data_IF_385586411331
#
_entry.id   IF_385586411331
#
_cell.length_a   1.000
_cell.length_b   1.000
_cell.length_c   1.000
_cell.angle_alpha   90.00
_cell.angle_beta   90.00
_cell.angle_gamma   90.00
#
_symmetry.space_group_name_H-M   'P 1'
#
loop_
_entity.id
_entity.type
_entity.pdbx_description
1 polymer ?
#
# COMPACT_ATOMS: atom_id res chain seq x y z
N UNK A 1 -24.54 -13.84 -44.17
CA UNK A 1 -23.75 -14.54 -43.61
C UNK A 1 -24.60 -15.05 -42.12
N UNK A 2 -24.09 -16.47 -41.86
CA UNK A 2 -24.99 -17.11 -40.44
C UNK A 2 -23.57 -17.02 -39.95
N UNK A 3 -23.99 -16.37 -38.51
CA UNK A 3 -22.77 -16.43 -37.30
C UNK A 3 -23.27 -17.49 -36.29
N UNK A 4 -22.44 -18.11 -35.62
CA UNK A 4 -22.81 -19.62 -34.56
C UNK A 4 -23.17 -18.87 -33.40
N UNK A 5 -23.79 -19.11 -32.31
CA UNK A 5 -24.17 -18.92 -31.52
C UNK A 5 -22.90 -18.71 -30.08
N UNK A 6 -21.33 -19.03 -30.49
CA UNK A 6 -20.19 -18.84 -29.99
C UNK A 6 -19.03 -17.97 -30.83
N UNK A 7 -20.05 -17.49 -31.92
CA UNK A 7 -19.30 -17.06 -32.92
C UNK A 7 -19.34 -15.55 -32.60
N UNK A 8 -18.30 -14.68 -33.35
CA UNK A 8 -18.25 -13.01 -33.28
C UNK A 8 -18.20 -13.04 -34.99
N UNK A 9 -19.23 -12.66 -36.01
CA UNK A 9 -18.35 -11.89 -37.29
C UNK A 9 -17.48 -10.72 -37.14
N UNK A 10 -16.50 -10.97 -37.70
CA UNK A 10 -15.54 -9.73 -38.08
C UNK A 10 -15.90 -9.15 -39.60
N UNK A 11 -16.38 -8.28 -40.28
CA UNK A 11 -16.76 -7.53 -41.68
C UNK A 11 -15.46 -7.33 -42.26
N UNK A 12 -14.89 -7.58 -43.47
CA UNK A 12 -13.87 -7.12 -43.92
C UNK A 12 -14.65 -7.06 -45.19
N UNK A 13 -14.53 -5.59 -45.56
CA UNK A 13 -15.21 -4.84 -47.08
C UNK A 13 -13.97 -4.50 -47.79
N UNK A 14 -14.34 -5.58 -49.08
CA UNK A 14 -13.42 -5.37 -49.99
C UNK A 14 -13.18 -4.45 -51.06
N UNK A 15 -13.93 -3.51 -51.26
CA UNK A 15 -14.00 -2.31 -52.12
C UNK A 15 -15.04 -1.43 -51.64
N UNK A 16 -15.06 0.03 -52.08
CA UNK A 16 -16.23 0.88 -52.26
C UNK A 16 -16.29 0.98 -53.51
N UNK A 17 -18.13 1.20 -53.48
CA UNK A 17 -17.70 1.94 -55.54
C UNK A 17 -17.61 3.56 -55.39
N UNK A 18 -17.61 4.18 -54.04
CA UNK A 18 -16.88 5.47 -54.03
C UNK A 18 -15.69 5.53 -54.20
N UNK A 19 -14.56 4.47 -53.96
CA UNK A 19 -13.22 4.16 -54.18
C UNK A 19 -12.56 4.86 -52.36
N UNK A 20 -13.47 5.13 -51.51
CA UNK A 20 -12.90 5.55 -50.28
C UNK A 20 -12.32 4.63 -49.49
N UNK A 21 -11.18 4.74 -50.04
CA UNK A 21 -9.80 3.78 -48.76
C UNK A 21 -9.91 4.35 -47.33
N UNK A 22 -9.62 3.46 -46.20
CA UNK A 22 -9.25 4.30 -44.74
C UNK A 22 -8.20 5.42 -44.47
N UNK A 23 -8.63 6.01 -43.79
CA UNK A 23 -8.20 7.22 -43.28
C UNK A 23 -6.55 6.79 -43.62
N UNK A 24 -5.17 7.63 -43.36
CA UNK A 24 -4.06 7.41 -42.87
C UNK A 24 -3.99 7.44 -41.53
N UNK A 25 -3.67 6.38 -41.00
CA UNK A 25 -3.41 5.78 -39.12
C UNK A 25 -4.94 5.11 -38.66
N UNK A 26 -5.99 5.23 -39.50
CA UNK A 26 -7.20 3.71 -39.34
C UNK A 26 -6.67 2.69 -39.70
N UNK A 27 -7.15 1.71 -38.87
CA UNK A 27 -6.97 0.21 -39.07
C UNK A 27 -8.21 -0.27 -39.09
N UNK A 28 -9.09 0.23 -38.86
CA UNK A 28 -10.49 -0.24 -39.07
C UNK A 28 -11.92 0.94 -39.51
N UNK A 29 -12.53 0.98 -40.17
CA UNK A 29 -13.54 1.64 -40.79
C UNK A 29 -14.81 2.03 -40.15
N UNK A 30 -15.40 3.10 -40.40
CA UNK A 30 -16.24 3.27 -39.29
C UNK A 30 -17.59 4.24 -40.27
N UNK A 31 -17.12 4.50 -41.19
CA UNK A 31 -18.44 5.17 -42.49
C UNK A 31 -18.53 4.10 -43.35
N UNK A 32 -18.14 2.65 -43.85
CA UNK A 32 -18.40 1.85 -45.02
C UNK A 32 -17.62 2.02 -45.65
N UNK A 33 -15.88 2.86 -44.85
CA UNK A 33 -14.60 2.87 -46.25
C UNK A 33 -14.24 0.99 -46.62
N UNK A 34 -13.47 0.69 -47.22
CA UNK A 34 -13.05 -0.20 -47.55
C UNK A 34 -12.20 -0.69 -46.51
N UNK A 35 -12.15 -2.03 -46.29
CA UNK A 35 -10.93 -2.40 -44.74
C UNK A 35 -11.86 -3.40 -43.85
N UNK A 36 -11.47 -3.49 -42.75
CA UNK A 36 -11.97 -4.01 -41.57
C UNK A 36 -13.07 -2.80 -40.79
N UNK A 37 -14.35 -3.61 -40.80
CA UNK A 37 -15.51 -3.32 -40.15
C UNK A 37 -15.36 -3.12 -38.65
N UNK A 38 -15.70 -1.60 -38.43
CA UNK A 38 -16.09 -1.26 -36.87
C UNK A 38 -16.53 -2.63 -36.09
N UNK A 39 -18.27 -2.81 -36.90
CA UNK A 39 -19.19 -3.24 -36.37
C UNK A 39 -18.91 -4.66 -36.82
N UNK A 40 -19.56 -5.41 -35.73
CA UNK A 40 -18.97 -6.80 -35.56
C UNK A 40 -20.61 -7.36 -35.89
N UNK A 41 -20.99 -8.76 -36.47
CA UNK A 41 -22.14 -9.49 -37.04
C UNK A 41 -22.22 -10.35 -35.15
N UNK A 42 -23.66 -9.98 -34.28
CA UNK A 42 -23.56 -11.28 -33.27
C UNK A 42 -24.07 -12.28 -34.04
N UNK A 43 -24.94 -13.73 -33.40
CA UNK A 43 -25.13 -14.84 -33.91
C UNK A 43 -26.55 -14.25 -34.40
N UNK A 44 -26.42 -15.34 -35.43
CA UNK A 44 -27.81 -15.44 -36.44
C UNK A 44 -27.63 -15.01 -37.83
N UNK A 45 -28.45 -15.13 -38.62
CA UNK A 45 -28.81 -14.42 -40.25
C UNK A 45 -28.64 -13.44 -40.64
N UNK A 46 -27.45 -12.86 -41.31
CA UNK A 46 -27.41 -11.74 -42.16
C UNK A 46 -26.96 -11.17 -43.07
N UNK A 47 -28.45 -10.64 -43.84
CA UNK A 47 -28.29 -10.41 -45.30
C UNK A 47 -27.23 -9.31 -45.51
N UNK A 48 -27.58 -9.32 -46.79
CA UNK A 48 -26.68 -7.64 -47.43
C UNK A 48 -25.81 -8.03 -47.64
N UNK A 49 -25.15 -9.13 -47.11
CA UNK A 49 -22.94 -9.47 -46.70
C UNK A 49 -22.55 -10.46 -48.12
N UNK A 50 -22.75 -9.71 -49.50
CA UNK A 50 -22.65 -10.62 -50.30
C UNK A 50 -21.05 -11.14 -50.52
N UNK A 51 -20.34 -12.05 -50.99
CA UNK A 51 -19.35 -12.61 -51.18
C UNK A 51 -18.01 -11.86 -51.88
N UNK A 52 -18.97 -11.14 -52.62
CA UNK A 52 -17.73 -10.31 -53.82
C UNK A 52 -17.58 -9.25 -53.31
N UNK A 53 -18.29 -8.71 -52.69
CA UNK A 53 -17.97 -7.07 -51.82
C UNK A 53 -17.63 -7.33 -50.35
N UNK A 54 -17.82 -8.41 -49.29
CA UNK A 54 -17.51 -8.68 -48.24
C UNK A 54 -17.07 -9.73 -47.86
N UNK A 55 -15.60 -10.09 -46.69
CA UNK A 55 -15.38 -10.89 -46.65
C UNK A 55 -15.95 -11.04 -44.91
N UNK A 56 -16.64 -12.28 -44.26
CA UNK A 56 -16.73 -12.41 -42.78
C UNK A 56 -15.95 -13.47 -42.48
N UNK A 57 -15.19 -13.07 -41.46
CA UNK A 57 -14.26 -13.45 -40.66
C UNK A 57 -15.40 -14.55 -39.55
N UNK A 58 -15.71 -15.53 -39.24
CA UNK A 58 -16.16 -15.77 -37.69
C UNK A 58 -14.55 -16.36 -37.02
N UNK A 59 -15.33 -15.41 -35.95
CA UNK A 59 -13.99 -15.66 -34.65
C UNK A 59 -14.84 -16.17 -33.51
N UNK A 60 -14.22 -16.96 -32.21
CA UNK A 60 -14.83 -17.35 -31.33
C UNK A 60 -15.14 -16.29 -30.39
N UNK A 61 -16.09 -16.36 -29.60
CA UNK A 61 -16.27 -15.31 -28.40
C UNK A 61 -15.23 -15.26 -27.62
N UNK A 62 -14.92 -13.91 -26.63
CA UNK A 62 -13.89 -14.32 -25.37
C UNK A 62 -14.33 -15.09 -24.79
N UNK A 63 -14.08 -16.05 -23.85
CA UNK A 63 -15.10 -16.55 -22.42
C UNK A 63 -13.63 -16.09 -21.64
N UNK A 64 -13.52 -16.12 -20.34
CA UNK A 64 -13.35 -15.24 -19.09
C UNK A 64 -13.75 -16.10 -18.22
N UNK A 65 -13.03 -16.91 -17.75
CA UNK A 65 -13.50 -17.90 -16.21
C UNK A 65 -13.41 -17.09 -15.20
N UNK A 66 -14.42 -17.69 -14.27
CA UNK A 66 -14.83 -17.10 -12.91
C UNK A 66 -12.83 -17.08 -12.12
N UNK A 67 -13.18 -15.75 -11.89
CA UNK A 67 -11.73 -15.90 -10.97
C UNK A 67 -10.42 -15.24 -11.96
N UNK A 68 -10.44 -15.30 -13.09
CA UNK A 68 -9.54 -14.36 -13.97
C UNK A 68 -10.25 -13.64 -14.55
N UNK A 69 -9.30 -12.38 -15.07
CA UNK A 69 -9.28 -11.14 -16.09
C UNK A 69 -8.52 -11.30 -16.96
N UNK A 70 -9.23 -10.54 -18.09
CA UNK A 70 -8.19 -10.16 -19.08
C UNK A 70 -8.05 -9.19 -19.32
N UNK A 71 -6.86 -8.53 -19.88
CA UNK A 71 -6.18 -7.33 -20.58
C UNK A 71 -6.41 -6.84 -22.21
N UNK A 72 -6.87 -5.54 -22.16
CA UNK A 72 -7.30 -5.44 -23.47
C UNK A 72 -6.12 -4.46 -23.97
N UNK A 73 -5.67 -4.55 -25.08
CA UNK A 73 -4.60 -3.25 -26.33
C UNK A 73 -5.49 -3.41 -27.41
N UNK A 74 -5.67 -1.87 -27.36
CA UNK A 74 -6.38 -1.48 -28.82
C UNK A 74 -5.24 -1.25 -29.74
N UNK A 75 -5.61 -1.70 -30.93
CA UNK A 75 -4.49 -1.09 -32.30
C UNK A 75 -4.46 0.06 -32.91
N UNK A 76 -6.14 0.34 -33.13
CA UNK A 76 -6.65 1.72 -33.47
C UNK A 76 -6.70 2.91 -32.60
N UNK A 77 -6.73 3.87 -32.55
CA UNK A 77 -7.56 4.84 -31.48
C UNK A 77 -6.47 6.29 -31.53
N UNK A 78 -6.88 6.88 -30.61
CA UNK A 78 -6.47 8.49 -30.47
C UNK A 78 -4.90 8.26 -29.75
N UNK A 79 -4.30 8.72 -30.28
CA UNK A 79 -2.93 8.44 -29.07
C UNK A 79 -2.87 8.66 -27.87
N UNK A 80 -2.06 7.95 -26.99
CA UNK A 80 -1.99 8.34 -25.65
C UNK A 80 -1.08 9.87 -25.75
N UNK A 81 -1.97 10.44 -24.38
CA UNK A 81 -0.68 11.99 -24.10
C UNK A 81 0.82 10.73 -23.50
N UNK A 82 1.67 12.32 -23.79
CA UNK A 82 3.05 11.94 -23.44
C UNK A 82 3.19 11.61 -21.92
N UNK A 83 2.70 12.09 -21.25
CA UNK A 83 2.33 11.95 -19.52
C UNK A 83 1.72 10.32 -19.10
N UNK A 84 0.80 9.83 -19.91
CA UNK A 84 0.54 8.72 -19.56
C UNK A 84 0.97 7.59 -20.28
N UNK A 85 1.17 6.29 -19.55
CA UNK A 85 1.37 5.13 -20.30
C UNK A 85 0.38 4.08 -20.18
N UNK A 86 -1.03 4.82 -20.04
CA UNK A 86 -2.18 3.68 -20.38
C UNK A 86 -3.51 4.72 -21.08
N UNK A 87 -4.08 3.81 -21.93
CA UNK A 87 -5.15 4.99 -22.23
C UNK A 87 -6.54 5.19 -21.33
N UNK A 88 -6.90 6.23 -21.34
CA UNK A 88 -8.45 6.33 -20.56
C UNK A 88 -9.37 4.90 -21.02
N UNK A 89 -10.17 5.21 -19.88
CA UNK A 89 -11.90 3.98 -20.00
C UNK A 89 -12.42 4.96 -20.89
N UNK A 90 -13.23 4.49 -21.74
CA UNK A 90 -14.52 4.82 -22.90
C UNK A 90 -15.60 3.85 -22.53
N UNK A 91 -16.64 4.34 -22.42
CA UNK A 91 -17.75 3.62 -21.94
C UNK A 91 -18.25 2.68 -23.63
N UNK A 92 -17.69 1.54 -23.89
CA UNK A 92 -17.95 1.11 -25.31
C UNK A 92 -18.90 -0.64 -24.94
N UNK A 93 -19.35 -0.90 -24.04
CA UNK A 93 -19.97 -1.77 -23.71
C UNK A 93 -19.16 -3.52 -23.60
N UNK A 94 -17.83 -2.94 -22.68
CA UNK A 94 -16.67 -3.73 -22.11
C UNK A 94 -16.01 -4.17 -23.54
N UNK A 95 -15.29 -2.98 -24.19
CA UNK A 95 -14.48 -3.62 -25.25
C UNK A 95 -15.55 -4.15 -27.07
N UNK A 96 -17.22 -4.26 -26.81
CA UNK A 96 -18.21 -5.21 -27.48
C UNK A 96 -18.32 -4.27 -28.71
N UNK A 97 -18.51 -2.87 -27.95
CA UNK A 97 -18.73 -2.13 -29.12
C UNK A 97 -17.83 -0.61 -29.47
N UNK A 98 -16.87 -1.73 -30.63
CA UNK A 98 -15.56 -1.11 -30.99
C UNK A 98 -16.48 0.31 -32.56
N UNK A 99 -17.16 0.43 -32.24
CA UNK A 99 -17.64 1.69 -32.74
C UNK A 99 -18.08 2.99 -32.28
N UNK A 100 -18.32 2.68 -31.08
CA UNK A 100 -18.59 3.75 -30.03
C UNK A 100 -17.61 3.83 -29.29
N UNK A 101 -16.36 2.85 -28.86
CA UNK A 101 -15.08 3.04 -28.70
C UNK A 101 -13.94 4.74 -29.36
N UNK A 102 -14.32 3.95 -30.56
CA UNK A 102 -13.43 4.91 -31.82
C UNK A 102 -14.01 5.82 -31.48
N UNK A 103 -15.75 6.18 -31.73
CA UNK A 103 -15.93 7.73 -31.92
C UNK A 103 -16.12 8.75 -30.46
N UNK A 104 -16.02 8.07 -29.62
CA UNK A 104 -16.10 8.36 -27.94
C UNK A 104 -14.20 8.72 -27.84
N UNK A 105 -13.24 8.99 -28.50
CA UNK A 105 -11.83 8.90 -28.30
C UNK A 105 -11.42 8.30 -27.56
N UNK A 106 -11.77 6.79 -27.85
CA UNK A 106 -10.72 5.68 -27.57
C UNK A 106 -9.31 5.87 -28.13
N UNK A 107 -7.97 5.46 -26.86
CA UNK A 107 -7.35 5.40 -27.48
C UNK A 107 -6.05 4.08 -27.61
N UNK A 108 -5.29 4.30 -28.78
CA UNK A 108 -4.49 2.74 -28.93
C UNK A 108 -3.76 2.50 -27.85
N UNK A 109 -3.60 0.90 -27.63
CA UNK A 109 -2.66 0.99 -26.88
C UNK A 109 -2.92 -0.23 -25.81
N UNK A 110 -2.33 -0.27 -24.57
CA UNK A 110 -2.89 -1.13 -23.72
C UNK A 110 -3.84 -0.10 -23.02
N UNK A 111 -5.22 -1.40 -22.28
CA UNK A 111 -6.43 -0.15 -21.78
C UNK A 111 -5.89 0.02 -20.32
N UNK A 112 -6.44 0.99 -19.89
CA UNK A 112 -6.91 0.89 -18.43
C UNK A 112 -7.78 -0.65 -17.93
N UNK A 113 -9.02 -0.04 -18.71
CA UNK A 113 -9.73 -1.01 -18.60
C UNK A 113 -9.63 -2.21 -18.68
N UNK A 114 -10.32 -3.12 -17.95
CA UNK A 114 -10.36 -4.83 -18.23
C UNK A 114 -11.38 -5.70 -18.05
N UNK A 115 -11.34 -7.02 -18.57
CA UNK A 115 -12.53 -7.46 -18.34
C UNK A 115 -12.41 -8.44 -17.23
N UNK A 116 -14.16 -8.61 -16.95
CA UNK A 116 -13.64 -9.83 -15.64
C UNK A 116 -14.55 -10.82 -16.49
N UNK A 117 -14.86 -11.93 -15.51
CA UNK A 117 -15.41 -13.63 -16.19
C UNK A 117 -16.58 -12.82 -16.44
N UNK A 118 -16.68 -13.64 -17.75
CA UNK A 118 -17.91 -13.38 -18.75
C UNK A 118 -17.38 -13.47 -20.18
N UNK A 119 -18.81 -13.62 -21.05
CA UNK A 119 -18.49 -14.27 -22.21
C UNK A 119 -18.59 -13.19 -23.50
N UNK A 120 -17.89 -12.29 -24.08
CA UNK A 120 -17.49 -10.97 -24.65
C UNK A 120 -17.38 -11.31 -26.35
N UNK A 121 -18.06 -10.60 -26.83
CA UNK A 121 -17.61 -10.63 -28.82
C UNK A 121 -16.99 -9.39 -28.90
N UNK A 122 -16.07 -9.68 -29.01
CA UNK A 122 -14.65 -8.75 -29.08
C UNK A 122 -14.48 -8.71 -30.90
N UNK A 123 -14.02 -7.59 -31.59
CA UNK A 123 -13.49 -6.50 -32.35
C UNK A 123 -12.20 -7.88 -32.29
N UNK A 124 -11.70 -8.49 -32.44
CA UNK A 124 -10.46 -8.90 -32.43
C UNK A 124 -9.19 -8.51 -33.30
N UNK A 125 -9.83 -7.65 -34.35
CA UNK A 125 -8.85 -6.66 -35.34
C UNK A 125 -8.62 -5.70 -34.79
N UNK A 126 -9.25 -5.20 -34.17
CA UNK A 126 -9.32 -3.76 -33.54
C UNK A 126 -8.44 -4.09 -31.76
N UNK A 127 -9.33 -5.13 -30.84
CA UNK A 127 -8.81 -5.38 -29.89
C UNK A 127 -8.46 -6.99 -29.68
N UNK A 128 -7.17 -6.41 -29.21
CA UNK A 128 -5.96 -7.81 -28.93
C UNK A 128 -6.26 -8.73 -27.49
N UNK A 129 -7.41 -9.06 -27.04
CA UNK A 129 -7.35 -10.06 -25.50
C UNK A 129 -6.09 -10.84 -25.26
N UNK A 130 -5.88 -10.78 -23.89
CA UNK A 130 -4.79 -11.18 -23.31
C UNK A 130 -5.26 -11.87 -22.31
N UNK A 131 -5.56 -13.15 -21.85
CA UNK A 131 -6.27 -14.10 -21.32
C UNK A 131 -4.73 -15.09 -20.49
N UNK A 132 -5.55 -15.83 -19.15
CA UNK A 132 -4.65 -16.55 -18.52
C UNK A 132 -3.58 -17.64 -19.63
N UNK A 133 -5.08 -18.20 -20.84
CA UNK A 133 -4.81 -18.86 -21.61
C UNK A 133 -3.19 -18.12 -22.68
N UNK A 134 -3.50 -17.35 -23.04
CA UNK A 134 -2.62 -16.56 -23.85
C UNK A 134 -1.74 -15.39 -22.97
N UNK A 135 -1.60 -15.89 -21.70
CA UNK A 135 -0.71 -14.70 -21.00
C UNK A 135 1.04 -14.76 -21.53
N UNK A 136 1.62 -15.95 -21.63
CA UNK A 136 3.05 -16.30 -22.08
C UNK A 136 3.60 -15.84 -23.10
N UNK A 137 2.45 -15.98 -24.25
CA UNK A 137 2.88 -14.84 -25.96
C UNK A 137 3.01 -13.61 -25.95
N UNK A 138 2.63 -13.04 -24.39
CA UNK A 138 2.62 -11.54 -24.18
C UNK A 138 3.04 -10.93 -23.15
N UNK A 139 4.33 -12.05 -23.18
CA UNK A 139 4.97 -11.74 -22.16
C UNK A 139 4.64 -11.76 -20.60
N UNK A 140 3.56 -12.30 -19.95
CA UNK A 140 3.03 -12.37 -18.79
C UNK A 140 2.76 -13.44 -18.81
N UNK A 141 2.52 -13.95 -17.13
CA UNK A 141 2.36 -15.28 -16.03
C UNK A 141 0.61 -15.57 -16.38
N UNK A 142 0.18 -16.71 -16.32
CA UNK A 142 -1.30 -16.33 -15.93
C UNK A 142 -1.72 -15.79 -14.86
N UNK A 143 -0.89 -15.92 -13.58
CA UNK A 143 -0.93 -15.36 -12.43
C UNK A 143 -1.54 -13.86 -12.14
N UNK A 144 -1.07 -13.43 -13.71
CA UNK A 144 -1.16 -12.08 -13.39
C UNK A 144 -2.93 -11.56 -13.97
N UNK A 145 -3.09 -12.74 -14.43
CA UNK A 145 -4.22 -12.57 -15.09
C UNK A 145 -5.54 -13.09 -14.30
N UNK A 146 -4.99 -13.17 -12.67
CA UNK A 146 -6.29 -13.90 -11.67
C UNK A 146 -7.04 -12.84 -10.76
N UNK A 147 -7.77 -12.72 -10.65
CA UNK A 147 -8.16 -11.63 -9.32
C UNK A 147 -7.27 -11.96 -8.35
N UNK A 148 -6.64 -10.54 -8.15
CA UNK A 148 -5.69 -11.02 -6.71
C UNK A 148 -6.36 -11.04 -5.52
N UNK A 149 -5.87 -11.89 -4.80
CA UNK A 149 -6.23 -12.53 -3.01
C UNK A 149 -5.35 -11.69 -2.21
N UNK A 150 -5.75 -11.25 -1.25
CA UNK A 150 -5.01 -10.99 0.20
C UNK A 150 -5.49 -11.92 0.70
N UNK A 151 -4.83 -12.74 1.83
CA UNK A 151 -4.64 -13.29 2.91
C UNK A 151 -4.99 -12.05 4.17
N UNK A 152 -5.89 -13.33 4.87
CA UNK A 152 -6.72 -12.32 5.88
C UNK A 152 -5.26 -11.79 6.96
N UNK A 153 -4.36 -12.87 7.14
CA UNK A 153 -3.14 -12.11 7.86
C UNK A 153 -2.37 -11.42 7.44
N UNK A 154 -2.82 -11.03 6.67
CA UNK A 154 -1.98 -10.11 5.63
C UNK A 154 -2.35 -8.95 5.00
N UNK A 155 -1.21 -7.77 4.77
CA UNK A 155 -1.90 -6.50 4.23
C UNK A 155 -1.45 -6.33 2.57
N UNK A 156 -1.71 -5.84 1.60
CA UNK A 156 -1.68 -5.48 0.44
C UNK A 156 -0.73 -4.13 0.34
N UNK A 157 0.40 -4.23 -0.19
CA UNK A 157 0.60 -2.30 -0.28
C UNK A 157 0.93 -2.32 -1.77
N UNK A 158 0.34 -1.47 -2.19
CA UNK A 158 0.23 -1.02 -3.68
C UNK A 158 0.99 0.23 -4.09
N UNK A 159 1.64 -0.57 -4.86
CA UNK A 159 2.36 0.60 -5.76
C UNK A 159 1.52 1.05 -7.15
N UNK A 160 1.22 1.93 -7.45
CA UNK A 160 0.91 2.29 -8.96
C UNK A 160 1.83 2.92 -10.05
N UNK A 161 1.85 2.31 -10.89
CA UNK A 161 2.74 2.95 -12.30
C UNK A 161 1.93 3.96 -13.29
N UNK A 162 1.11 3.95 -12.91
CA UNK A 162 0.48 5.32 -13.96
C UNK A 162 0.02 5.86 -12.80
N UNK A 163 -0.04 7.61 -13.17
CA UNK A 163 -0.73 9.21 -12.14
C UNK A 163 0.65 9.87 -12.26
N UNK A 164 0.16 10.93 -11.74
CA UNK A 164 0.65 12.20 -11.83
C UNK A 164 1.93 11.60 -10.85
N UNK A 165 3.35 12.21 -10.94
CA UNK A 165 4.51 12.34 -9.99
C UNK A 165 4.11 12.67 -8.50
N UNK A 166 4.53 11.75 -7.78
CA UNK A 166 4.35 12.13 -5.82
C UNK A 166 5.31 13.53 -5.70
N UNK A 167 4.78 14.66 -4.94
CA UNK A 167 5.25 15.44 -4.73
C UNK A 167 6.44 15.76 -3.78
N UNK A 168 7.31 16.62 -4.12
CA UNK A 168 8.28 16.74 -3.77
C UNK A 168 8.63 16.56 -2.54
N UNK A 169 9.53 15.74 -1.93
CA UNK A 169 9.38 15.57 -0.13
C UNK A 169 8.29 14.55 0.63
N UNK A 170 7.62 13.92 -0.38
CA UNK A 170 6.76 12.71 -0.10
C UNK A 170 7.36 11.65 -0.54
N UNK A 171 6.94 10.12 -0.26
CA UNK A 171 6.98 9.11 -0.18
C UNK A 171 6.08 8.31 -1.00
N UNK A 172 5.14 8.80 -0.89
CA UNK A 172 3.97 7.49 -0.82
C UNK A 172 3.02 8.57 -1.19
N UNK A 173 2.20 8.27 -2.09
CA UNK A 173 0.87 9.01 -3.20
C UNK A 173 -0.05 9.05 -2.13
N UNK A 174 -0.77 10.33 -1.80
CA UNK A 174 -2.05 10.52 -0.65
C UNK A 174 -3.08 9.65 -0.91
N UNK A 175 -3.85 9.21 0.22
CA UNK A 175 -5.12 8.73 -0.07
C UNK A 175 -6.01 9.87 -1.11
N UNK A 176 -6.75 8.38 -2.02
CA UNK A 176 -7.59 9.00 -2.78
C UNK A 176 -9.36 8.35 -2.82
N UNK A 177 -10.09 8.91 -2.78
CA UNK A 177 -11.39 8.83 -2.25
C UNK A 177 -12.44 8.18 -3.68
N UNK A 178 -13.01 6.80 -3.64
CA UNK A 178 -14.09 6.87 -4.19
C UNK A 178 -13.55 6.00 -5.56
N UNK A 179 -12.24 5.16 -5.35
CA UNK A 179 -11.61 4.28 -6.98
C UNK A 179 -11.70 2.59 -6.33
N UNK A 180 -12.80 2.62 -5.63
CA UNK A 180 -12.84 1.09 -4.99
C UNK A 180 -11.40 0.37 -5.00
N UNK A 181 -10.93 0.62 -4.21
CA UNK A 181 -9.73 0.27 -3.84
C UNK A 181 -8.64 -0.56 -5.16
N UNK A 182 -8.32 0.83 -5.90
CA UNK A 182 -7.41 0.66 -7.18
C UNK A 182 -8.23 -0.12 -8.18
N UNK A 183 -9.84 -0.44 -7.77
CA UNK A 183 -9.94 -1.36 -9.33
C UNK A 183 -10.74 0.01 -10.39
N UNK A 184 -11.49 1.06 -9.65
CA UNK A 184 -11.76 2.35 -10.69
C UNK A 184 -10.88 2.45 -10.60
N UNK A 185 -9.53 2.63 -11.86
CA UNK A 185 -8.46 3.03 -12.17
C UNK A 185 -8.29 4.48 -12.73
N UNK A 186 -9.32 4.33 -13.45
CA UNK A 186 -10.03 6.13 -14.40
C UNK A 186 -10.25 6.77 -13.19
N UNK A 187 -11.01 6.73 -12.29
CA UNK A 187 -11.39 7.72 -10.86
C UNK A 187 -10.36 8.27 -10.28
N UNK A 188 -9.18 7.08 -9.86
CA UNK A 188 -8.34 7.43 -9.37
C UNK A 188 -7.12 8.50 -10.19
N UNK A 189 -7.00 7.85 -11.14
CA UNK A 189 -6.24 9.20 -11.88
C UNK A 189 -6.86 10.22 -12.22
N UNK A 190 -8.28 10.53 -12.49
CA UNK A 190 -8.90 12.24 -12.72
C UNK A 190 -9.07 12.39 -10.71
N UNK A 191 -9.07 12.00 -10.18
CA UNK A 191 -8.84 12.77 -8.83
C UNK A 191 -7.52 12.80 -8.53
N UNK A 192 -6.62 13.14 -9.55
CA UNK A 192 -5.04 13.38 -9.16
C UNK A 192 -4.08 12.02 -8.40
N UNK A 193 -4.99 10.66 -8.42
CA UNK A 193 -4.19 10.15 -8.17
C UNK A 193 -2.71 9.67 -8.63
N UNK A 194 -1.46 9.76 -7.65
CA UNK A 194 0.37 9.39 -7.64
C UNK A 194 0.61 8.04 -7.92
N UNK A 195 1.78 8.69 -9.05
CA UNK A 195 2.67 7.35 -9.45
C UNK A 195 3.57 7.11 -8.67
N UNK A 196 3.71 5.59 -7.82
CA UNK A 196 4.34 5.01 -7.16
C UNK A 196 3.75 4.49 -5.92
N UNK A 197 4.72 4.05 -4.63
CA UNK A 197 3.82 3.70 -3.52
C UNK A 197 2.78 4.53 -3.21
N UNK A 198 1.66 3.78 -2.53
CA UNK A 198 0.65 4.38 -2.24
C UNK A 198 0.31 4.12 -0.11
N UNK A 199 -0.16 5.21 0.35
CA UNK A 199 -0.35 5.21 1.56
C UNK A 199 -1.32 4.36 1.70
N UNK A 200 -2.59 4.50 0.88
CA UNK A 200 -3.55 3.28 1.02
C UNK A 200 -3.58 1.70 0.74
N UNK A 201 -3.91 0.65 1.33
CA UNK A 201 -3.58 -0.04 1.32
C UNK A 201 -4.92 -1.21 1.28
N UNK A 202 -4.02 -2.60 0.69
CA UNK A 202 -5.30 -3.07 0.39
C UNK A 202 -5.41 -4.41 1.70
N UNK A 203 -6.69 -4.19 1.92
CA UNK A 203 -6.87 -5.53 3.03
C UNK A 203 -7.18 -7.02 2.54
N UNK A 204 -7.50 -8.04 3.54
CA UNK A 204 -7.93 -9.35 3.05
C UNK A 204 -9.38 -9.18 2.30
N UNK A 205 -9.26 -9.97 1.19
CA UNK A 205 -10.11 -10.41 -0.33
C UNK A 205 -9.46 -10.39 -1.41
N UNK A 206 -10.62 -10.04 -2.35
CA UNK A 206 -10.23 -10.19 -3.44
C UNK A 206 -10.32 -9.04 -4.36
N UNK A 207 -9.32 -9.07 -5.49
CA UNK A 207 -9.53 -7.39 -6.07
C UNK A 207 -9.09 -7.44 -7.64
N UNK A 208 -9.90 -7.29 -8.40
CA UNK A 208 -10.08 -7.04 -9.88
C UNK A 208 -8.78 -5.49 -10.05
N UNK A 209 -7.45 -5.82 -10.05
CA UNK A 209 -6.70 -5.24 -10.36
C UNK A 209 -6.26 -5.02 -11.93
N UNK A 210 -5.83 -4.42 -12.62
CA UNK A 210 -4.97 -4.21 -13.85
C UNK A 210 -3.58 -4.29 -13.19
N UNK A 211 -2.46 -4.86 -14.00
CA UNK A 211 -1.21 -5.75 -13.68
C UNK A 211 -0.73 -4.48 -14.10
N UNK A 212 -0.91 -3.84 -15.69
CA UNK A 212 -0.53 -2.60 -15.56
C UNK A 212 -0.05 -1.26 -15.34
N UNK A 213 -1.99 -1.27 -14.19
CA UNK A 213 -1.50 -0.51 -13.38
C UNK A 213 -1.18 -0.20 -11.95
N UNK A 214 -1.31 -1.81 -11.33
CA UNK A 214 -0.99 -1.31 -9.94
C UNK A 214 -0.50 -2.99 -10.03
N UNK A 215 1.04 -2.86 -8.90
CA UNK A 215 1.49 -3.98 -8.14
C UNK A 215 1.52 -4.01 -6.71
N UNK A 216 1.24 -5.45 -6.16
CA UNK A 216 0.66 -4.94 -4.78
C UNK A 216 1.66 -6.36 -4.40
N UNK A 217 2.09 -5.87 -3.01
CA UNK A 217 3.22 -6.80 -2.46
C UNK A 217 2.41 -7.27 -1.21
N UNK A 218 2.27 -8.27 -0.72
CA UNK A 218 1.35 -8.88 0.52
C UNK A 218 2.77 -8.67 1.62
N UNK A 219 2.63 -8.01 2.95
CA UNK A 219 2.89 -8.30 4.33
C UNK A 219 2.02 -8.73 5.16
N UNK A 220 2.69 -9.29 5.87
CA UNK A 220 2.35 -9.50 7.41
C UNK A 220 1.82 -8.46 8.02
N UNK A 221 0.39 -8.66 8.71
CA UNK A 221 -0.01 -7.65 9.18
C UNK A 221 1.22 -7.51 10.70
N UNK A 222 1.20 -6.27 11.04
CA UNK A 222 1.82 -5.89 12.56
C UNK A 222 1.12 -6.42 13.85
N UNK A 223 1.75 -6.83 14.40
CA UNK A 223 1.83 -8.08 15.51
C UNK A 223 2.17 -6.94 16.87
N UNK A 224 1.28 -6.65 17.54
CA UNK A 224 1.62 -6.43 19.02
C UNK A 224 1.22 -7.47 19.91
N UNK A 225 2.30 -8.02 20.96
CA UNK A 225 2.15 -8.75 21.09
C UNK A 225 1.25 -8.56 23.09
N UNK A 226 0.55 -9.55 23.67
CA UNK A 226 0.31 -9.07 25.09
C UNK A 226 1.23 -8.49 25.73
N UNK A 227 1.20 -7.56 26.61
CA UNK A 227 2.19 -7.11 27.42
C UNK A 227 2.60 -5.54 26.92
N UNK A 228 2.20 -5.30 25.46
CA UNK A 228 3.11 -4.65 24.99
C UNK A 228 2.07 -3.48 24.37
N UNK A 229 2.15 -2.11 23.93
CA UNK A 229 1.70 -1.34 22.96
C UNK A 229 2.23 -1.38 22.01
N UNK A 230 2.03 -0.61 21.10
CA UNK A 230 2.56 -0.45 19.57
C UNK A 230 2.61 1.49 19.53
N UNK A 231 3.72 1.55 19.55
CA UNK A 231 3.97 3.62 19.04
C UNK A 231 3.95 3.61 17.28
N UNK A 232 2.63 4.28 16.34
CA UNK A 232 3.10 4.40 15.31
C UNK A 232 3.83 5.99 14.82
N UNK A 233 4.77 5.57 14.41
CA UNK A 233 5.62 6.79 13.91
C UNK A 233 5.14 6.92 12.05
N UNK A 234 4.46 7.53 11.93
CA UNK A 234 3.96 8.06 10.54
C UNK A 234 4.86 8.85 9.56
N UNK A 235 5.81 8.17 8.35
CA UNK A 235 6.12 9.39 7.68
C UNK A 235 5.54 10.03 6.75
N UNK A 236 4.02 9.83 6.23
CA UNK A 236 3.20 10.25 5.11
C UNK A 236 2.33 10.71 6.37
N UNK A 237 0.90 11.39 5.19
CA UNK A 237 0.02 11.29 6.06
C UNK A 237 0.03 13.18 5.96
N UNK A 238 -1.51 13.44 6.42
CA UNK A 238 -1.36 15.12 6.61
C UNK A 238 -0.50 15.59 7.56
N UNK A 239 -0.65 17.12 7.20
CA UNK A 239 0.84 17.76 7.40
C UNK A 239 0.86 17.88 9.32
N UNK A 240 1.84 18.03 9.67
CA UNK A 240 1.61 17.84 10.75
C UNK A 240 1.43 18.92 11.82
N UNK A 241 0.16 18.65 12.66
CA UNK A 241 -0.32 19.33 13.98
C UNK A 241 0.01 18.45 15.30
N UNK A 242 0.84 19.55 15.98
CA UNK A 242 1.08 19.11 17.53
C UNK A 242 -0.26 19.08 18.11
N UNK A 243 -0.78 17.85 18.91
CA UNK A 243 -1.53 17.61 19.65
C UNK A 243 -0.50 17.34 21.56
N UNK A 244 0.14 17.54 21.38
CA UNK A 244 1.01 16.89 22.53
C UNK A 244 0.57 18.19 24.32
N UNK A 245 -0.29 18.99 23.38
CA UNK A 245 -1.01 19.88 24.82
C UNK A 245 0.38 21.27 25.33
N UNK A 246 -0.90 21.67 26.03
CA UNK A 246 -0.11 23.01 26.82
C UNK A 246 1.28 22.63 28.07
N UNK A 247 1.38 21.51 28.18
CA UNK A 247 2.20 20.91 29.41
C UNK A 247 3.19 19.91 29.39
N UNK A 248 2.87 19.54 27.83
CA UNK A 248 4.63 18.82 26.92
C UNK A 248 4.27 19.60 25.53
N UNK A 249 4.28 20.11 25.31
CA UNK A 249 4.61 20.55 24.08
C UNK A 249 6.20 20.36 23.71
N UNK A 250 6.78 19.85 22.78
CA UNK A 250 7.49 19.19 22.33
C UNK A 250 7.39 19.18 20.43
N UNK A 251 6.19 18.83 19.99
CA UNK A 251 5.98 19.45 18.21
C UNK A 251 6.15 17.93 17.74
N UNK A 252 6.01 16.55 18.37
CA UNK A 252 6.07 15.31 17.49
C UNK A 252 4.75 14.56 17.82
N UNK A 253 3.82 14.84 18.91
CA UNK A 253 3.00 14.31 18.79
C UNK A 253 1.55 14.63 18.11
N UNK A 254 0.74 13.83 17.32
CA UNK A 254 -0.15 13.96 15.95
C UNK A 254 -1.33 12.96 16.34
N UNK A 255 -2.47 13.33 15.90
CA UNK A 255 -3.47 12.45 15.71
C UNK A 255 -2.69 11.12 14.79
N UNK A 256 -3.74 10.19 14.34
CA UNK A 256 -3.76 9.06 13.38
C UNK A 256 -4.22 10.24 12.36
N UNK A 257 -3.50 9.10 11.14
CA UNK A 257 -3.21 9.77 9.83
C UNK A 257 -2.67 11.41 9.19
N UNK A 258 -1.86 11.76 10.44
CA UNK A 258 -1.15 12.59 10.44
C UNK A 258 1.04 12.04 10.27
N UNK A 259 1.59 13.26 9.76
CA UNK A 259 3.02 12.66 9.77
C UNK A 259 3.63 12.70 11.28
N UNK A 260 4.04 11.91 11.80
CA UNK A 260 5.28 12.50 13.46
C UNK A 260 4.53 11.08 14.33
N UNK A 261 4.55 11.12 15.42
CA UNK A 261 4.02 9.94 15.98
C UNK A 261 2.57 10.22 16.89
N UNK A 262 2.47 9.12 16.63
CA UNK A 262 0.64 9.16 16.96
C UNK A 262 0.60 9.01 18.39
N UNK A 263 -0.52 9.23 18.94
CA UNK A 263 -0.74 10.04 20.14
C UNK A 263 -2.06 8.90 20.95
N UNK A 264 -2.00 8.13 20.17
CA UNK A 264 -3.14 6.95 20.24
C UNK A 264 -2.45 5.50 19.86
N UNK A 265 -1.95 5.10 20.83
CA UNK A 265 -1.01 3.46 20.61
C UNK A 265 -2.36 2.56 20.15
N UNK A 266 -1.74 1.27 19.83
CA UNK A 266 -2.00 0.24 19.35
C UNK A 266 -2.24 -0.89 20.46
N UNK A 267 -3.01 -1.36 20.41
CA UNK A 267 -3.25 -2.70 21.62
C UNK A 267 -2.83 -3.53 21.62
N UNK A 268 -2.95 -4.37 22.29
CA UNK A 268 -2.45 -5.94 21.76
C UNK A 268 -3.43 -6.89 20.37
N UNK A 269 -2.60 -7.56 19.79
CA UNK A 269 -3.46 -7.67 18.19
C UNK A 269 -2.87 -7.53 17.00
N UNK A 270 -3.37 -7.92 15.38
CA UNK A 270 -2.72 -7.41 14.34
C UNK A 270 -3.19 -6.21 13.57
N UNK A 271 -2.71 -5.46 13.20
CA UNK A 271 -2.65 -4.35 12.65
C UNK A 271 -2.25 -4.58 11.57
N UNK A 272 -3.37 -3.76 10.31
CA UNK A 272 -2.98 -3.61 9.40
C UNK A 272 -2.45 -2.07 8.76
N UNK A 273 -1.17 -2.73 8.86
CA UNK A 273 0.05 -1.08 8.69
C UNK A 273 0.29 -1.37 7.79
N UNK A 274 0.80 -0.10 7.05
CA UNK A 274 2.14 -0.27 5.97
C UNK A 274 3.37 0.17 6.39
N UNK A 275 3.94 -0.56 6.21
CA UNK A 275 5.17 -0.62 7.15
C UNK A 275 6.81 0.10 6.42
N UNK A 276 6.27 0.22 4.87
CA UNK A 276 6.69 0.73 4.03
C UNK A 276 7.08 2.32 4.24
N UNK A 277 6.11 3.37 5.24
CA UNK A 277 5.79 4.14 5.21
C UNK A 277 5.53 4.49 6.95
N UNK A 278 5.70 4.11 7.79
CA UNK A 278 5.55 4.12 8.99
C UNK A 278 6.15 2.86 9.56
N UNK A 279 6.42 2.73 11.40
CA UNK A 279 7.14 2.53 11.99
C UNK A 279 6.31 2.19 13.13
N UNK A 280 6.20 1.05 13.82
CA UNK A 280 6.18 0.86 15.08
C UNK A 280 6.82 0.40 16.00
N UNK A 281 6.86 1.24 17.00
CA UNK A 281 7.81 0.84 18.74
C UNK A 281 7.14 0.50 19.48
N UNK A 282 7.31 -0.59 20.11
CA UNK A 282 6.79 -1.49 20.69
C UNK A 282 7.39 -1.06 22.28
N UNK A 283 6.66 -0.54 23.36
CA UNK A 283 6.66 -0.55 24.22
C UNK A 283 5.91 -1.31 25.11
N UNK A 284 6.83 -2.00 26.41
CA UNK A 284 5.78 -3.15 27.54
C UNK A 284 5.12 -1.91 28.47
N UNK A 285 4.28 -2.42 28.97
CA UNK A 285 3.02 -1.93 29.95
C UNK A 285 2.92 -2.69 30.91
N UNK A 286 3.97 -3.59 31.36
CA UNK A 286 4.27 -4.51 32.02
C UNK A 286 5.49 -3.71 32.79
N UNK A 287 5.41 -4.18 34.51
CA UNK A 287 6.18 -4.04 35.15
C UNK A 287 7.51 -4.14 34.50
N UNK A 288 8.78 -3.14 34.72
CA UNK A 288 10.16 -3.66 34.08
C UNK A 288 10.74 -3.21 35.61
N UNK A 289 11.79 -4.16 35.30
CA UNK A 289 12.66 -4.18 36.43
C UNK A 289 14.10 -4.33 35.85
N UNK A 290 14.76 -2.77 36.11
CA UNK A 290 16.43 -2.55 35.60
C UNK A 290 17.25 -2.78 37.01
N UNK A 291 18.33 -3.37 36.37
CA UNK A 291 19.27 -3.75 37.45
C UNK A 291 20.74 -3.39 37.41
N UNK A 292 20.91 -2.42 38.00
CA UNK A 292 22.33 -1.25 38.17
C UNK A 292 23.22 -2.69 38.75
N UNK A 293 23.72 -3.70 38.48
CA UNK A 293 24.53 -4.68 38.92
C UNK A 293 25.57 -5.25 38.31
N UNK A 294 26.46 -6.01 38.75
CA UNK A 294 27.68 -6.44 37.91
C UNK A 294 26.88 -7.92 37.54
N UNK A 295 26.17 -8.48 37.41
CA UNK A 295 25.16 -10.25 37.01
C UNK A 295 25.71 -10.45 36.06
N UNK A 296 25.83 -11.72 35.58
CA UNK A 296 26.15 -12.40 34.29
C UNK A 296 24.83 -12.11 33.56
N UNK A 297 23.18 -12.42 34.15
CA UNK A 297 22.42 -12.48 33.52
C UNK A 297 21.68 -11.28 33.63
N UNK A 298 21.08 -10.22 32.33
CA UNK A 298 20.67 -9.49 32.14
C UNK A 298 19.90 -9.22 31.17
N UNK A 299 18.61 -8.76 31.58
CA UNK A 299 17.09 -8.93 31.12
C UNK A 299 17.18 -7.70 30.04
N UNK A 300 15.83 -7.37 29.32
CA UNK A 300 16.06 -6.38 28.69
C UNK A 300 15.87 -5.12 29.09
N UNK A 301 16.55 -4.35 28.31
CA UNK A 301 16.79 -2.70 28.80
C UNK A 301 18.08 -2.97 29.70
N UNK A 302 18.87 -3.73 30.62
CA UNK A 302 19.26 -3.21 31.72
C UNK A 302 20.85 -3.75 31.22
N UNK A 303 21.34 -3.98 29.59
CA UNK A 303 22.56 -4.84 29.60
C UNK A 303 23.49 -3.69 29.87
N UNK A 304 23.12 -2.51 29.92
CA UNK A 304 24.35 -1.36 29.63
C UNK A 304 24.44 -0.99 31.29
N UNK A 305 23.65 -1.36 32.24
CA UNK A 305 23.36 -0.87 33.61
C UNK A 305 24.71 -1.54 34.06
N UNK A 306 25.60 -0.62 34.94
CA UNK A 306 26.49 -2.00 36.04
C UNK A 306 26.18 -1.21 37.30
N UNK A 307 26.76 -1.61 37.87
CA UNK A 307 26.85 -1.28 39.70
C UNK A 307 27.49 -0.07 39.72
N UNK A 308 26.93 0.92 40.26
CA UNK A 308 27.09 1.94 40.81
C UNK A 308 28.25 2.77 41.98
N UNK A 309 29.48 3.09 41.22
CA UNK A 309 30.35 3.56 41.72
C UNK A 309 29.92 4.42 42.98
N UNK A 310 30.03 4.76 44.18
CA UNK A 310 29.58 5.46 45.18
C UNK A 310 30.69 5.75 46.06
N UNK A 311 30.86 7.14 46.71
CA UNK A 311 31.40 7.43 47.74
C UNK A 311 30.91 8.30 48.88
N UNK A 312 30.86 7.72 50.37
CA UNK A 312 30.23 8.29 51.08
C UNK A 312 30.84 9.58 51.43
N UNK A 313 29.99 9.99 52.45
CA UNK A 313 30.44 11.60 53.14
C UNK A 313 31.99 11.48 53.97
N UNK A 314 32.25 10.11 54.35
CA UNK A 314 33.59 9.80 55.35
C UNK A 314 34.89 9.46 54.21
N UNK A 315 34.33 9.26 52.81
CA UNK A 315 35.64 9.61 52.17
C UNK A 315 35.58 8.01 51.14
N UNK A 316 34.24 6.40 52.02
CA UNK A 316 34.95 5.33 51.63
C UNK A 316 34.03 5.16 50.02
N UNK A 317 34.97 4.57 49.05
CA UNK A 317 34.18 4.31 48.35
C UNK A 317 33.97 2.66 47.70
N UNK A 318 32.61 2.42 47.38
CA UNK A 318 32.34 1.31 47.67
C UNK A 318 30.76 0.82 46.22
N UNK A 319 31.06 0.07 45.99
CA UNK A 319 29.81 -0.21 44.76
C UNK A 319 28.45 -0.71 45.57
N UNK A 320 27.62 0.00 44.31
CA UNK A 320 25.87 -0.07 45.20
C UNK A 320 25.46 -0.91 44.14
N UNK A 321 24.68 -1.80 44.12
CA UNK A 321 23.63 -2.58 43.41
C UNK A 321 22.56 -2.10 43.75
N UNK A 322 21.50 -1.70 42.73
CA UNK A 322 19.85 -1.06 42.76
C UNK A 322 19.32 -1.66 41.74
N UNK A 323 17.94 -2.70 42.21
CA UNK A 323 16.77 -2.17 40.95
C UNK A 323 15.92 -1.73 41.01
N UNK A 324 15.68 -1.01 40.26
CA UNK A 324 14.27 -0.38 39.75
C UNK A 324 13.55 -0.72 39.10
N UNK A 325 12.33 -1.05 40.08
CA UNK A 325 10.81 -1.41 39.19
C UNK A 325 10.41 0.12 38.34
N UNK A 326 10.20 -0.09 36.70
CA UNK A 326 9.34 1.18 36.06
C UNK A 326 8.27 0.97 35.62
N UNK A 327 7.23 1.51 35.41
CA UNK A 327 6.19 1.19 34.28
C UNK A 327 5.69 2.12 33.59
N UNK A 328 5.36 1.82 32.32
CA UNK A 328 5.12 3.11 31.49
C UNK A 328 3.28 1.96 31.22
N UNK A 329 2.88 3.42 31.25
CA UNK A 329 0.94 2.94 30.82
C UNK A 329 0.84 3.41 29.52
N UNK A 330 -0.13 2.65 28.98
CA UNK A 330 -0.19 2.70 27.38
C UNK A 330 -0.44 3.93 26.99
N UNK A 331 -1.44 4.92 27.67
CA UNK A 331 -1.69 6.22 27.04
C UNK A 331 -0.30 7.05 27.37
N UNK A 332 0.58 6.99 27.88
CA UNK A 332 1.87 7.28 27.89
C UNK A 332 3.35 7.00 27.20
N UNK A 333 2.77 5.61 26.63
CA UNK A 333 3.80 5.41 25.56
C UNK A 333 4.00 6.10 24.40
N UNK A 334 2.92 6.86 23.70
CA UNK A 334 3.68 7.73 22.91
C UNK A 334 4.65 8.59 23.19
N UNK A 335 4.06 9.09 24.39
CA UNK A 335 4.78 10.55 24.76
C UNK A 335 6.20 10.45 24.99
N UNK A 336 6.42 9.06 25.56
CA UNK A 336 7.49 8.38 25.94
C UNK A 336 8.54 8.44 24.39
N UNK A 337 8.12 7.94 23.64
CA UNK A 337 9.06 7.63 22.18
C UNK A 337 9.08 8.61 21.63
N UNK A 338 8.18 9.79 21.65
CA UNK A 338 7.74 11.12 21.43
C UNK A 338 9.09 11.71 21.65
N UNK A 339 9.34 12.02 22.57
CA UNK A 339 10.72 12.58 23.70
C UNK A 339 12.09 11.86 23.77
N UNK A 340 11.97 10.12 23.50
CA UNK A 340 13.38 9.96 23.34
C UNK A 340 13.59 8.44 22.10
N UNK A 341 12.59 7.99 21.23
CA UNK A 341 12.37 7.50 20.50
C UNK A 341 12.50 6.17 20.37
N UNK A 342 12.92 5.58 21.52
CA UNK A 342 12.83 4.22 21.74
C UNK A 342 13.10 3.65 23.40
N UNK A 343 12.24 2.82 24.17
CA UNK A 343 12.64 2.15 25.80
C UNK A 343 14.07 2.29 25.89
N UNK A 344 15.01 1.35 24.81
CA UNK A 344 16.21 1.89 25.37
C UNK A 344 16.93 3.14 25.45
N UNK A 345 16.63 3.79 24.68
CA UNK A 345 17.28 5.34 25.11
C UNK A 345 16.28 6.07 26.30
N UNK A 346 14.98 5.73 26.97
CA UNK A 346 14.63 5.99 28.01
C UNK A 346 15.81 5.59 29.34
N UNK A 347 15.92 4.19 28.92
CA UNK A 347 17.00 3.81 29.93
C UNK A 347 18.30 4.17 30.10
N UNK A 348 19.05 4.45 28.64
CA UNK A 348 20.11 4.77 28.83
C UNK A 348 20.46 6.33 28.71
N UNK A 349 19.50 7.23 28.55
CA UNK A 349 19.43 8.29 28.58
C UNK A 349 18.79 9.55 29.42
N UNK A 350 18.06 8.92 29.94
CA UNK A 350 17.36 9.20 30.94
C UNK A 350 17.38 8.50 32.84
N UNK A 351 17.14 7.02 32.47
CA UNK A 351 17.21 6.75 33.45
C UNK A 351 18.58 6.56 34.55
N UNK A 352 19.21 6.07 33.58
CA UNK A 352 20.60 5.29 33.74
C UNK A 352 21.64 7.15 34.71
N UNK A 353 21.61 7.93 33.86
CA UNK A 353 22.00 9.26 34.52
C UNK A 353 20.99 9.82 35.75
N UNK A 354 20.20 9.88 35.46
CA UNK A 354 19.24 10.46 36.65
C UNK A 354 19.03 9.60 37.90
N UNK A 355 19.29 8.02 38.04
CA UNK A 355 19.30 7.48 38.53
C UNK A 355 20.81 7.01 39.54
N UNK A 356 21.61 7.14 38.69
CA UNK A 356 22.98 7.17 38.69
C UNK A 356 23.67 8.00 39.87
N UNK A 357 23.12 9.34 39.33
CA UNK A 357 23.31 10.76 40.05
C UNK A 357 22.48 10.93 41.21
N UNK A 358 21.61 10.50 41.79
CA UNK A 358 20.76 10.48 42.63
C UNK A 358 21.43 10.07 43.38
N UNK A 359 21.70 8.69 43.46
CA UNK A 359 22.47 7.43 44.53
C UNK A 359 24.31 8.44 44.53
N UNK A 360 24.70 8.93 43.53
CA UNK A 360 25.79 9.11 44.24
C UNK A 360 25.62 10.62 44.98
N UNK A 361 24.86 11.48 44.99
CA UNK A 361 24.77 12.27 45.39
C UNK A 361 24.68 12.22 46.53
N UNK A 362 23.36 11.37 46.67
CA UNK A 362 22.20 11.25 47.94
C UNK A 362 23.82 10.24 49.14
N UNK A 363 24.35 9.61 48.17
CA UNK A 363 25.61 8.76 49.09
C UNK A 363 26.73 9.62 49.84
N UNK A 364 26.99 11.17 49.55
CA UNK A 364 27.70 11.87 49.91
C UNK A 364 27.34 12.44 51.29
N UNK A 365 25.78 12.50 51.29
CA UNK A 365 25.02 13.33 52.67
C UNK A 365 25.34 12.52 54.40
N UNK A 366 25.69 10.39 53.37
CA UNK A 366 26.06 9.71 54.63
C UNK A 366 27.38 8.87 54.97
N UNK A 367 27.56 8.50 56.42
CA UNK A 367 28.36 7.73 56.16
C UNK A 367 28.50 6.48 55.67
N UNK A 368 29.70 5.79 55.99
CA UNK A 368 29.09 4.11 55.44
C UNK A 368 28.41 3.36 56.62
N UNK A 369 28.63 3.86 57.82
CA UNK A 369 27.66 3.07 59.24
C UNK A 369 26.54 3.37 58.50
N UNK A 370 26.04 5.26 58.76
CA UNK A 370 24.53 5.33 57.89
C UNK A 370 24.03 4.33 57.19
N UNK A 371 24.59 3.50 56.05
CA UNK A 371 24.32 3.12 54.69
C UNK A 371 24.18 1.48 55.57
N UNK A 372 24.49 0.86 56.68
CA UNK A 372 24.70 -0.24 56.76
C UNK A 372 23.30 -0.18 58.30
N UNK A 373 23.85 0.80 58.90
CA UNK A 373 22.83 0.86 59.96
C UNK A 373 21.16 1.32 59.44
N UNK A 374 20.45 2.31 58.63
CA UNK A 374 19.67 3.07 58.06
C UNK A 374 19.36 2.60 56.74
N UNK A 375 19.13 1.34 56.25
CA UNK A 375 18.92 0.82 54.90
C UNK A 375 17.48 1.07 54.51
N UNK A 376 16.56 0.56 55.56
CA UNK A 376 15.10 1.01 55.30
C UNK A 376 14.66 2.29 54.75
N UNK A 377 15.18 3.23 55.30
CA UNK A 377 14.84 4.99 54.99
C UNK A 377 15.38 4.94 54.09
N UNK A 378 16.39 4.73 53.25
CA UNK A 378 16.62 5.32 52.13
C UNK A 378 16.61 4.30 50.84
N UNK A 379 15.05 3.93 50.78
CA UNK A 379 14.61 2.64 50.33
C UNK A 379 13.23 3.26 49.51
N UNK A 380 12.98 4.27 51.21
CA UNK A 380 11.80 4.86 50.76
C UNK A 380 12.13 6.60 50.11
N UNK A 381 12.94 7.07 50.55
CA UNK A 381 13.71 8.00 50.00
C UNK A 381 13.66 7.61 48.56
N UNK A 382 13.78 6.80 47.69
CA UNK A 382 14.50 6.62 46.64
C UNK A 382 13.05 6.18 45.82
N UNK A 383 12.09 5.87 46.62
CA UNK A 383 10.92 5.49 46.02
C UNK A 383 10.12 6.55 45.51
#
# INVERSE_FOLDING_TARGET
ATIGEGEVGIVVKKFTMSGKGLPPNRLVALNGEAGIQADTLAPGWHWGYFPWQYQVRKEQVVVIPQGEIALIVAADGASIPSERILSKIVDCDNFQDARKFLTQGGEKGRQLGLLTAGTYRINTALFKVITAANAEQNGMTPAHLRIYQVSADKVGIVTTLDGIPITPGEIAGAVIDNHDNFQNTQKFLTAGGSRGLQEQILLSGSWNLNPWFAQVEQIPMTEIPIGYVGVVISFVGKAHVDVSGVSFTHGNLVNPGHKGVWIEPLYPGKHPLNTRIMKVELVPTTNIVLNWSDRTERHSYDSSLEALNVRSRDGFAFMLQIAQIIHVAANNAPKVISRVGSMQNLVDHVLEPTIGNYFRNSAQDYTVLDFLTARSDRQLEAA
#
